data_IF_718113168372
#
_entry.id   IF_718113168372
#
_cell.length_a   1.000
_cell.length_b   1.000
_cell.length_c   1.000
_cell.angle_alpha   90.00
_cell.angle_beta   90.00
_cell.angle_gamma   90.00
#
_symmetry.space_group_name_H-M   'P 1'
#
loop_
_entity.id
_entity.type
_entity.pdbx_description
1 polymer ?
#
# COMPACT_ATOMS: atom_id res chain seq x y z
N UNK A 1 13.57 38.02 21.77
CA UNK A 1 14.14 37.41 20.53
C UNK A 1 15.00 36.41 21.60
N UNK A 2 13.66 34.96 21.32
CA UNK A 2 14.21 33.77 21.96
C UNK A 2 12.63 32.51 21.43
N UNK A 3 12.11 32.88 20.61
CA UNK A 3 11.07 31.63 20.13
C UNK A 3 11.56 30.51 18.65
N UNK A 4 12.65 30.76 18.35
CA UNK A 4 13.38 30.35 17.57
C UNK A 4 14.23 29.01 17.84
N UNK A 5 14.15 28.51 19.12
CA UNK A 5 15.22 27.05 19.60
C UNK A 5 14.20 26.02 20.14
N UNK A 6 12.43 26.27 19.96
CA UNK A 6 11.82 25.54 20.67
C UNK A 6 11.18 24.17 19.58
N UNK A 7 11.11 25.30 18.18
CA UNK A 7 10.26 24.61 17.00
C UNK A 7 10.96 23.31 16.77
N UNK A 8 12.53 23.45 17.07
CA UNK A 8 13.46 22.60 16.56
C UNK A 8 13.56 21.37 17.68
N UNK A 9 13.48 21.39 18.66
CA UNK A 9 13.34 20.24 19.79
C UNK A 9 11.77 19.93 19.64
N UNK A 10 11.15 19.97 19.13
CA UNK A 10 9.69 19.60 19.29
C UNK A 10 9.28 18.62 18.02
N UNK A 11 10.12 18.80 17.08
CA UNK A 11 9.79 17.84 15.85
C UNK A 11 10.55 16.41 16.03
N UNK A 12 11.24 16.65 16.60
CA UNK A 12 12.46 15.51 16.95
C UNK A 12 12.23 14.68 18.09
N UNK A 13 11.16 15.01 19.28
CA UNK A 13 9.95 14.78 20.11
C UNK A 13 9.21 14.04 19.26
N UNK A 14 8.38 14.84 18.47
CA UNK A 14 7.25 14.56 17.76
C UNK A 14 7.10 13.14 16.82
N UNK A 15 8.58 13.11 15.80
CA UNK A 15 8.77 11.63 15.25
C UNK A 15 9.01 10.72 16.36
N UNK A 16 9.76 11.16 17.23
CA UNK A 16 10.72 9.83 18.34
C UNK A 16 8.78 8.88 18.92
N UNK A 17 7.68 10.13 19.50
CA UNK A 17 6.68 9.65 19.63
C UNK A 17 5.86 9.12 18.73
N UNK A 18 5.58 9.53 17.50
CA UNK A 18 5.21 8.79 16.51
C UNK A 18 5.89 7.51 15.83
N UNK A 19 7.30 7.75 16.26
CA UNK A 19 7.86 6.42 15.97
C UNK A 19 7.79 4.93 16.73
N UNK A 20 7.32 5.19 18.19
CA UNK A 20 7.37 4.78 19.22
C UNK A 20 5.93 4.21 19.34
N UNK A 21 4.99 4.82 18.76
CA UNK A 21 3.08 4.76 18.82
C UNK A 21 3.52 3.44 17.47
N UNK A 22 3.92 3.81 15.88
CA UNK A 22 3.98 3.00 14.85
C UNK A 22 4.90 1.52 15.48
N UNK A 23 5.41 1.44 15.89
CA UNK A 23 6.30 0.25 16.64
C UNK A 23 5.22 -0.25 17.35
N UNK A 24 4.91 0.36 18.60
CA UNK A 24 3.85 -0.34 19.28
C UNK A 24 2.59 -0.69 18.23
N UNK A 25 2.13 -0.12 17.52
CA UNK A 25 0.92 -0.59 16.63
C UNK A 25 1.19 -1.84 16.05
N UNK A 26 2.65 -1.85 15.22
CA UNK A 26 3.39 -3.13 14.38
C UNK A 26 3.27 -3.69 15.44
N UNK A 27 3.71 -4.06 17.20
CA UNK A 27 4.11 -5.05 18.17
C UNK A 27 2.88 -6.17 18.39
N UNK A 28 1.83 -4.92 18.35
CA UNK A 28 0.09 -5.31 18.79
C UNK A 28 -0.19 -5.99 17.51
N UNK A 29 -0.04 -5.68 16.34
CA UNK A 29 -0.49 -6.60 15.16
C UNK A 29 0.08 -7.93 14.96
N UNK A 30 1.96 -7.80 14.83
CA UNK A 30 2.24 -8.59 14.96
C UNK A 30 2.11 -10.13 16.08
N UNK A 31 2.05 -9.67 17.51
CA UNK A 31 1.51 -10.33 18.53
C UNK A 31 0.12 -11.27 18.45
N UNK A 32 -0.76 -10.40 17.58
CA UNK A 32 -1.98 -10.88 17.01
C UNK A 32 -1.78 -11.78 15.43
N UNK A 33 -0.78 -12.22 14.61
CA UNK A 33 -0.89 -12.94 13.86
C UNK A 33 -0.88 -12.30 12.76
N UNK A 34 -1.24 -10.97 12.97
CA UNK A 34 -1.44 -9.72 11.22
C UNK A 34 -2.65 -10.49 10.71
N UNK A 35 -3.90 -10.53 11.25
CA UNK A 35 -5.22 -11.33 10.63
C UNK A 35 -5.77 -10.91 9.55
N UNK A 36 -5.18 -9.38 9.60
CA UNK A 36 -5.87 -8.60 8.02
C UNK A 36 -4.78 -8.77 6.97
N UNK A 37 -3.82 -9.81 7.03
CA UNK A 37 -2.96 -10.20 5.83
C UNK A 37 -3.49 -11.67 5.26
N UNK A 38 -4.06 -12.29 6.34
CA UNK A 38 -4.89 -13.70 5.63
C UNK A 38 -6.20 -13.39 5.66
N UNK A 39 -6.94 -12.06 5.34
CA UNK A 39 -8.12 -12.57 5.13
C UNK A 39 -8.49 -12.22 3.96
N UNK A 40 -8.92 -13.47 3.05
CA UNK A 40 -8.98 -13.84 1.88
C UNK A 40 -10.23 -12.67 0.83
N UNK A 41 -11.04 -11.85 1.70
CA UNK A 41 -11.62 -10.64 1.48
C UNK A 41 -10.96 -9.92 1.08
N UNK A 42 -9.89 -9.89 1.81
CA UNK A 42 -8.85 -8.12 1.55
C UNK A 42 -9.57 -7.55 1.63
N UNK A 43 -9.09 -5.72 2.05
CA UNK A 43 -9.49 -4.60 1.59
C UNK A 43 -10.33 -4.64 -0.01
N UNK A 44 -10.64 -3.51 -0.60
CA UNK A 44 -10.69 -3.34 -2.04
C UNK A 44 -9.75 -3.05 -2.76
N UNK A 45 -8.57 -2.43 -2.23
CA UNK A 45 -7.38 -1.84 -2.66
C UNK A 45 -6.30 -3.59 -3.04
N UNK A 46 -6.51 -4.20 -2.17
CA UNK A 46 -5.49 -5.77 -2.33
C UNK A 46 -6.03 -6.08 -3.33
N UNK A 47 -7.80 -6.25 -3.30
CA UNK A 47 -8.53 -6.71 -4.67
C UNK A 47 -8.38 -6.24 -6.00
N UNK A 48 -8.37 -4.86 -5.79
CA UNK A 48 -8.31 -4.82 -7.07
C UNK A 48 -6.72 -4.32 -7.57
N UNK A 49 -5.59 -4.70 -6.80
CA UNK A 49 -3.80 -5.10 -6.98
C UNK A 49 -4.11 -6.27 -7.73
N UNK A 50 -5.11 -6.75 -7.06
CA UNK A 50 -4.96 -8.53 -7.61
C UNK A 50 -5.89 -8.65 -9.29
N UNK A 51 -6.46 -7.95 -9.71
CA UNK A 51 -7.10 -7.61 -10.83
C UNK A 51 -6.30 -7.03 -11.46
N UNK A 52 -5.39 -5.94 -11.66
CA UNK A 52 -4.24 -5.06 -12.09
C UNK A 52 -2.91 -6.19 -12.62
N UNK A 53 -2.90 -7.01 -11.65
CA UNK A 53 -1.71 -8.61 -11.29
C UNK A 53 -2.41 -8.97 -12.52
N UNK A 54 -3.44 -9.43 -12.12
CA UNK A 54 -4.23 -10.72 -13.56
C UNK A 54 -4.17 -10.38 -14.70
N UNK A 55 -3.96 -8.77 -14.96
CA UNK A 55 -4.28 -8.10 -16.26
C UNK A 55 -3.05 -7.81 -16.61
N UNK A 56 -2.01 -7.90 -16.36
CA UNK A 56 -0.42 -7.88 -16.65
C UNK A 56 0.02 -9.52 -17.22
N UNK A 57 -0.50 -10.21 -16.11
CA UNK A 57 -0.56 -11.73 -16.93
C UNK A 57 -1.38 -12.12 -18.29
N UNK A 58 -2.82 -11.52 -18.57
CA UNK A 58 -3.55 -11.66 -19.15
C UNK A 58 -2.58 -10.58 -20.30
N UNK A 59 -1.22 -10.26 -20.30
CA UNK A 59 -0.88 -9.56 -21.63
C UNK A 59 -0.97 -7.72 -21.82
N UNK A 60 -1.68 -7.60 -20.73
CA UNK A 60 -1.86 -5.84 -20.77
C UNK A 60 -0.31 -5.54 -20.25
N UNK A 61 -0.46 -4.30 -21.05
CA UNK A 61 1.45 -3.53 -21.29
C UNK A 61 1.60 -2.84 -19.71
N UNK A 62 2.86 -3.06 -19.98
CA UNK A 62 4.18 -2.70 -18.48
C UNK A 62 3.19 -1.24 -18.36
N UNK A 63 3.55 -0.36 -19.03
CA UNK A 63 2.51 1.31 -18.55
C UNK A 63 1.31 1.05 -19.08
N UNK A 64 0.53 0.44 -19.31
CA UNK A 64 -0.94 0.71 -19.21
C UNK A 64 -1.95 0.14 -17.67
N UNK A 65 -2.12 0.95 -17.12
CA UNK A 65 -2.45 1.03 -16.06
C UNK A 65 -4.00 1.23 -15.89
N UNK A 66 -4.43 0.80 -16.82
CA UNK A 66 -5.93 1.51 -17.15
C UNK A 66 -6.80 0.14 -16.61
N UNK A 67 -7.86 0.65 -15.81
CA UNK A 67 -8.81 -0.22 -15.42
C UNK A 67 -10.44 0.29 -16.52
N UNK A 68 -10.13 -0.95 -17.16
CA UNK A 68 -11.14 -1.06 -17.88
C UNK A 68 -12.36 -1.35 -17.99
N UNK A 69 -12.45 -1.72 -17.14
CA UNK A 69 -13.93 -2.57 -16.23
C UNK A 69 -14.65 -2.08 -14.81
N UNK A 70 -13.81 -1.10 -14.28
CA UNK A 70 -13.99 -0.27 -13.34
C UNK A 70 -14.86 1.36 -13.54
N UNK A 71 -15.64 1.77 -12.79
CA UNK A 71 -16.07 2.94 -12.22
C UNK A 71 -16.75 3.19 -13.86
N UNK A 72 -16.98 4.36 -14.32
CA UNK A 72 -18.23 4.77 -15.51
C UNK A 72 -17.68 4.40 -16.24
N UNK A 73 -18.13 4.86 -17.42
CA UNK A 73 -18.00 3.85 -19.38
C UNK A 73 -16.43 4.63 -19.61
N UNK A 74 -16.00 3.54 -19.92
CA UNK A 74 -14.41 3.62 -20.39
C UNK A 74 -13.65 3.85 -19.39
N UNK A 75 -13.83 3.51 -17.97
CA UNK A 75 -12.08 3.34 -16.81
C UNK A 75 -11.99 4.23 -16.48
N UNK A 76 -10.82 3.79 -15.75
CA UNK A 76 -10.20 4.88 -14.88
C UNK A 76 -8.37 4.36 -15.01
N UNK A 77 -7.36 5.32 -15.22
CA UNK A 77 -6.17 4.98 -15.04
C UNK A 77 -5.94 4.67 -13.15
N UNK A 78 -5.54 3.89 -12.86
CA UNK A 78 -4.38 2.97 -11.68
C UNK A 78 -3.58 4.36 -11.52
N UNK A 79 -3.20 5.20 -10.25
CA UNK A 79 -2.14 5.52 -9.68
C UNK A 79 -0.84 4.50 -8.95
N UNK A 80 -1.29 3.66 -9.04
CA UNK A 80 -0.12 2.61 -8.60
C UNK A 80 1.00 2.48 -9.42
N UNK A 81 1.93 1.77 -8.62
CA UNK A 81 2.87 1.34 -9.96
C UNK A 81 2.78 -0.34 -10.36
N UNK A 82 3.50 -0.78 -11.36
CA UNK A 82 3.70 -2.35 -11.77
C UNK A 82 4.63 -3.14 -11.03
N UNK A 83 5.87 -1.93 -10.58
CA UNK A 83 7.25 -2.11 -9.67
C UNK A 83 6.53 -3.43 -8.63
N UNK A 84 5.11 -3.01 -7.59
CA UNK A 84 4.81 -4.01 -6.56
C UNK A 84 4.18 -5.15 -7.20
N UNK A 85 2.96 -5.09 -8.65
CA UNK A 85 2.28 -6.33 -9.36
C UNK A 85 3.51 -7.11 -9.70
N UNK A 86 5.19 -6.76 -10.74
CA UNK A 86 5.64 -7.82 -10.49
C UNK A 86 6.51 -8.86 -9.49
N UNK A 87 6.44 -8.77 -8.16
CA UNK A 87 6.79 -9.62 -7.36
C UNK A 87 5.73 -10.63 -6.90
N UNK A 88 4.20 -10.09 -6.92
CA UNK A 88 3.18 -10.36 -7.06
C UNK A 88 2.69 -11.90 -7.98
N UNK A 89 3.08 -11.03 -8.99
CA UNK A 89 2.70 -12.17 -10.66
C UNK A 89 3.62 -13.34 -10.73
N UNK A 90 4.79 -12.85 -9.97
CA UNK A 90 6.00 -13.94 -9.98
C UNK A 90 5.27 -15.02 -9.60
N UNK A 91 4.70 -14.81 -7.83
CA UNK A 91 4.26 -15.77 -6.78
C UNK A 91 3.12 -16.08 -7.56
N UNK A 92 2.65 -15.53 -8.27
CA UNK A 92 1.29 -16.15 -8.97
C UNK A 92 1.60 -17.55 -10.11
N UNK A 93 2.92 -17.06 -10.61
CA UNK A 93 3.55 -18.09 -11.35
C UNK A 93 4.22 -19.06 -10.70
N UNK A 94 4.54 -19.05 -9.88
CA UNK A 94 5.37 -20.04 -8.81
C UNK A 94 4.61 -21.63 -8.08
#
# INVERSE_FOLDING_TARGET
MGTAENGAAAWKSDLLLALLAALLALAADAWTGFGQLTDAGGDNDNLLRLVEVRDLLAGQGWFDLHQYRMGLEGGFVMHWSRLVDAPIAAIVLA
#
